data_IF_698119052174
#
_entry.id   IF_698119052174
#
_cell.length_a   1.000
_cell.length_b   1.000
_cell.length_c   1.000
_cell.angle_alpha   90.00
_cell.angle_beta   90.00
_cell.angle_gamma   90.00
#
_symmetry.space_group_name_H-M   'P 1'
#
loop_
_entity.id
_entity.type
_entity.pdbx_description
1 polymer ?
#
# COMPACT_ATOMS: atom_id res chain seq x y z
N UNK A 1 -60.12 -20.90 87.08
CA UNK A 1 -60.94 -20.29 86.09
C UNK A 1 -60.61 -21.12 84.36
N UNK A 2 -61.21 -22.06 84.08
CA UNK A 2 -61.16 -22.41 82.68
C UNK A 2 -61.45 -21.36 81.65
N UNK A 3 -60.79 -21.06 80.54
CA UNK A 3 -61.24 -19.80 79.37
C UNK A 3 -62.06 -20.74 78.62
N UNK A 4 -63.19 -19.14 78.41
CA UNK A 4 -64.78 -20.00 77.86
C UNK A 4 -63.94 -20.58 76.56
N UNK A 5 -64.94 -21.47 75.83
CA UNK A 5 -64.51 -22.42 74.25
C UNK A 5 -64.45 -21.32 73.54
N UNK A 6 -65.05 -20.08 73.53
CA UNK A 6 -64.94 -19.25 72.34
C UNK A 6 -63.73 -18.40 72.62
N UNK A 7 -62.98 -18.33 73.38
CA UNK A 7 -61.65 -17.74 73.31
C UNK A 7 -60.80 -18.64 72.83
N UNK A 8 -60.71 -19.98 72.80
CA UNK A 8 -60.04 -21.31 72.12
C UNK A 8 -60.58 -21.11 70.98
N UNK A 9 -61.44 -20.78 70.29
CA UNK A 9 -61.85 -21.12 69.31
C UNK A 9 -61.45 -20.27 68.24
N UNK A 10 -61.47 -18.79 68.95
CA UNK A 10 -60.85 -17.02 68.31
C UNK A 10 -59.20 -17.72 68.03
N UNK A 11 -58.22 -17.75 69.20
CA UNK A 11 -57.47 -17.85 69.32
C UNK A 11 -56.78 -19.41 68.33
N UNK A 12 -57.85 -20.50 68.27
CA UNK A 12 -57.25 -21.69 67.02
C UNK A 12 -57.61 -21.04 65.32
N UNK A 13 -58.51 -20.04 65.46
CA UNK A 13 -58.53 -19.11 64.19
C UNK A 13 -57.67 -18.68 63.59
N UNK A 14 -57.34 -17.69 64.37
CA UNK A 14 -56.27 -16.64 64.12
C UNK A 14 -54.87 -17.71 64.10
N UNK A 15 -54.80 -18.67 65.06
CA UNK A 15 -53.16 -19.44 64.74
C UNK A 15 -53.18 -19.75 63.30
N UNK A 16 -54.36 -20.35 62.43
CA UNK A 16 -54.58 -20.58 61.11
C UNK A 16 -54.44 -19.75 60.14
N UNK A 17 -54.43 -18.49 60.40
CA UNK A 17 -54.65 -17.32 59.92
C UNK A 17 -52.96 -16.76 59.44
N UNK A 18 -52.48 -16.99 61.06
CA UNK A 18 -51.04 -17.15 60.44
C UNK A 18 -50.13 -17.66 59.71
N UNK A 19 -50.53 -18.91 60.04
CA UNK A 19 -49.87 -20.62 59.45
C UNK A 19 -50.42 -20.17 58.20
N UNK A 20 -51.33 -19.83 57.46
CA UNK A 20 -51.44 -19.89 55.74
C UNK A 20 -51.05 -18.37 55.57
N UNK A 21 -50.72 -17.14 56.17
CA UNK A 21 -49.44 -16.52 56.22
C UNK A 21 -48.30 -16.78 55.88
N UNK A 22 -48.07 -17.53 56.61
CA UNK A 22 -46.26 -17.76 57.01
C UNK A 22 -46.12 -18.83 55.35
N UNK A 23 -47.11 -19.46 55.08
CA UNK A 23 -46.85 -20.15 54.03
C UNK A 23 -46.97 -19.32 52.60
N UNK A 24 -47.68 -18.61 52.49
CA UNK A 24 -47.72 -17.59 51.56
C UNK A 24 -46.68 -16.52 51.39
N UNK A 25 -45.50 -16.42 52.21
CA UNK A 25 -44.59 -15.89 52.25
C UNK A 25 -43.16 -16.68 52.27
N UNK A 26 -43.47 -17.92 52.30
CA UNK A 26 -42.37 -19.35 52.19
C UNK A 26 -42.31 -19.41 50.95
N UNK A 27 -43.44 -18.79 49.82
CA UNK A 27 -43.63 -19.41 48.67
C UNK A 27 -43.51 -18.07 47.94
N UNK A 28 -43.70 -16.85 48.27
CA UNK A 28 -43.23 -15.88 47.66
C UNK A 28 -41.54 -15.25 47.91
N UNK A 29 -40.70 -15.60 49.24
CA UNK A 29 -39.46 -16.29 49.56
C UNK A 29 -39.00 -17.13 48.47
N UNK A 30 -39.57 -18.66 48.39
CA UNK A 30 -38.96 -19.12 47.01
C UNK A 30 -39.19 -18.83 45.98
N UNK A 31 -39.98 -18.12 45.29
CA UNK A 31 -39.89 -17.24 43.99
C UNK A 31 -38.83 -16.65 43.54
N UNK A 32 -39.16 -15.72 44.72
CA UNK A 32 -37.98 -14.82 44.73
C UNK A 32 -36.82 -15.54 44.98
N UNK A 33 -36.10 -16.22 45.37
CA UNK A 33 -35.13 -16.98 45.49
C UNK A 33 -34.85 -17.63 44.01
N UNK A 34 -35.56 -18.33 43.61
CA UNK A 34 -35.59 -18.94 42.11
C UNK A 34 -35.26 -17.35 41.19
N UNK A 35 -35.77 -16.49 40.92
CA UNK A 35 -35.98 -14.85 39.87
C UNK A 35 -34.30 -14.73 40.59
N UNK A 36 -33.71 -14.93 41.95
CA UNK A 36 -32.20 -14.14 41.92
C UNK A 36 -31.25 -15.52 41.57
N UNK A 37 -31.26 -16.91 41.66
CA UNK A 37 -30.88 -17.43 41.26
C UNK A 37 -30.54 -17.37 38.95
N UNK A 38 -31.67 -17.00 38.47
CA UNK A 38 -31.86 -16.38 37.50
C UNK A 38 -30.95 -15.23 36.58
N UNK A 39 -31.00 -14.50 37.93
CA UNK A 39 -30.50 -13.32 38.04
C UNK A 39 -28.46 -13.37 37.48
N UNK A 40 -28.47 -14.01 38.85
CA UNK A 40 -27.42 -14.74 38.97
C UNK A 40 -26.57 -15.85 38.24
N UNK A 41 -27.16 -16.15 37.26
CA UNK A 41 -26.56 -17.16 36.17
C UNK A 41 -26.38 -15.59 34.86
N UNK A 42 -27.89 -15.51 34.47
CA UNK A 42 -27.35 -14.09 33.52
C UNK A 42 -26.32 -13.41 33.80
N UNK A 43 -25.54 -13.17 35.17
CA UNK A 43 -24.90 -11.84 35.33
C UNK A 43 -23.15 -13.06 34.77
N UNK A 44 -22.89 -14.20 35.70
CA UNK A 44 -21.96 -15.13 35.02
C UNK A 44 -21.87 -15.00 33.57
N UNK A 45 -22.82 -15.18 32.60
CA UNK A 45 -22.99 -14.93 31.40
C UNK A 45 -22.37 -13.98 30.70
N UNK A 46 -22.75 -12.71 31.13
CA UNK A 46 -22.49 -11.34 30.85
C UNK A 46 -21.47 -11.40 31.44
N UNK A 47 -20.67 -11.83 32.29
CA UNK A 47 -18.96 -11.85 32.43
C UNK A 47 -17.96 -12.79 31.67
N UNK A 48 -18.83 -13.52 31.05
CA UNK A 48 -17.75 -14.34 30.26
C UNK A 48 -17.76 -13.79 28.80
N UNK A 49 -19.05 -13.55 28.06
CA UNK A 49 -19.11 -12.88 26.93
C UNK A 49 -18.32 -11.56 27.11
N UNK A 50 -18.01 -10.69 28.10
CA UNK A 50 -17.57 -9.31 27.99
C UNK A 50 -16.01 -10.14 28.16
N UNK A 51 -15.42 -11.20 28.64
CA UNK A 51 -14.05 -11.92 28.82
C UNK A 51 -13.81 -12.21 26.90
N UNK A 52 -14.51 -13.18 26.47
CA UNK A 52 -14.42 -13.04 24.83
C UNK A 52 -14.44 -12.07 24.26
N UNK A 53 -15.29 -10.64 24.42
CA UNK A 53 -14.95 -9.65 23.74
C UNK A 53 -13.76 -8.45 23.67
N UNK A 54 -12.89 -9.20 25.24
CA UNK A 54 -11.75 -8.66 25.02
C UNK A 54 -10.54 -9.04 24.40
N UNK A 55 -11.02 -10.53 24.08
CA UNK A 55 -9.73 -11.34 23.71
C UNK A 55 -10.08 -10.74 21.79
N UNK A 56 -11.63 -10.76 21.44
CA UNK A 56 -11.54 -10.40 20.16
C UNK A 56 -10.97 -8.86 19.62
N UNK A 57 -11.30 -8.18 20.97
CA UNK A 57 -10.83 -6.79 20.67
C UNK A 57 -9.04 -6.62 20.77
N UNK A 58 -8.04 -7.67 21.42
CA UNK A 58 -7.35 -7.96 21.02
C UNK A 58 -6.58 -8.62 20.26
N UNK A 59 -7.35 -9.03 19.39
CA UNK A 59 -6.99 -9.67 17.96
C UNK A 59 -7.20 -8.48 16.92
N UNK A 60 -8.11 -8.12 16.86
CA UNK A 60 -8.40 -6.55 16.08
C UNK A 60 -7.35 -5.65 16.47
N UNK A 61 -6.84 -5.21 17.21
CA UNK A 61 -5.86 -3.98 17.93
C UNK A 61 -4.42 -4.96 17.24
N UNK A 62 -4.64 -6.22 17.23
CA UNK A 62 -2.86 -6.89 16.54
C UNK A 62 -3.03 -6.67 15.15
N UNK A 63 -4.05 -7.21 14.40
CA UNK A 63 -4.20 -6.79 12.92
C UNK A 63 -4.41 -5.81 12.58
N UNK A 64 -4.56 -4.57 13.67
CA UNK A 64 -4.75 -3.33 12.79
C UNK A 64 -2.96 -2.73 13.23
N UNK A 65 -2.82 -3.30 14.13
CA UNK A 65 -0.85 -3.28 14.40
C UNK A 65 -0.49 -3.41 13.27
N UNK A 66 -0.54 -5.02 12.90
CA UNK A 66 0.34 -5.51 11.51
C UNK A 66 0.06 -4.78 9.96
N UNK A 67 -1.11 -4.08 10.15
CA UNK A 67 -1.58 -3.53 8.80
C UNK A 67 -0.64 -2.07 8.66
N UNK A 68 -0.56 -1.52 10.15
CA UNK A 68 -0.32 -0.58 10.49
C UNK A 68 1.69 -0.56 10.04
N UNK A 69 2.13 -1.44 10.47
CA UNK A 69 3.48 -2.04 9.92
C UNK A 69 4.06 -2.15 8.48
N UNK A 70 2.85 -3.26 7.79
CA UNK A 70 2.98 -3.13 6.61
C UNK A 70 2.30 -1.98 5.34
N UNK A 71 1.94 -0.77 6.31
CA UNK A 71 1.55 0.34 5.48
C UNK A 71 3.30 1.33 5.67
N UNK A 72 3.93 0.41 6.76
CA UNK A 72 4.91 1.55 6.74
C UNK A 72 6.45 1.43 5.76
N UNK A 73 6.23 -0.43 5.69
CA UNK A 73 7.04 -1.04 4.70
C UNK A 73 6.65 -0.64 2.80
N UNK A 74 5.42 0.01 2.79
CA UNK A 74 5.24 0.41 1.62
C UNK A 74 5.36 1.63 1.48
N UNK A 75 5.22 2.49 2.34
CA UNK A 75 6.10 3.76 2.25
C UNK A 75 6.93 3.86 2.16
N UNK A 76 8.11 3.15 2.83
CA UNK A 76 9.53 2.68 2.74
C UNK A 76 9.83 2.63 1.26
N UNK A 77 8.97 1.67 1.03
CA UNK A 77 9.46 0.88 -0.91
C UNK A 77 9.20 2.23 -1.64
N UNK A 78 8.10 2.79 -1.19
CA UNK A 78 7.62 3.87 -2.26
C UNK A 78 8.52 5.22 -2.41
N UNK A 79 8.98 5.16 -1.76
CA UNK A 79 10.01 6.78 -1.13
C UNK A 79 11.58 5.97 -1.91
N UNK A 80 11.87 4.66 -1.77
CA UNK A 80 12.93 3.82 -2.59
C UNK A 80 12.63 4.05 -4.39
N UNK A 81 11.50 3.58 -4.80
CA UNK A 81 10.96 3.86 -5.41
C UNK A 81 11.10 4.89 -6.72
N UNK A 82 10.66 6.20 -5.85
CA UNK A 82 10.35 7.53 -6.07
C UNK A 82 12.07 8.23 -6.57
N UNK A 83 12.91 7.45 -5.67
CA UNK A 83 14.61 7.97 -5.57
C UNK A 83 15.03 7.54 -6.93
N UNK A 84 14.26 6.49 -7.52
CA UNK A 84 15.13 5.57 -8.37
C UNK A 84 14.47 6.30 -10.11
N UNK A 85 12.97 6.85 -9.78
CA UNK A 85 12.68 7.46 -10.84
C UNK A 85 12.99 8.79 -11.01
N UNK A 86 13.33 9.48 -9.98
CA UNK A 86 14.26 10.51 -9.57
C UNK A 86 15.82 10.98 -10.40
N UNK A 87 16.52 9.55 -10.54
CA UNK A 87 17.56 9.28 -10.64
C UNK A 87 18.10 8.98 -12.11
N UNK A 88 16.70 8.21 -12.66
CA UNK A 88 16.60 8.06 -14.04
C UNK A 88 16.20 9.00 -15.10
N UNK A 89 15.01 9.97 -14.25
CA UNK A 89 15.12 11.10 -15.39
C UNK A 89 16.43 12.13 -15.27
N UNK A 90 17.16 11.93 -14.37
CA UNK A 90 18.32 12.78 -14.27
C UNK A 90 19.70 12.24 -15.55
N UNK A 91 19.61 10.66 -15.43
CA UNK A 91 20.53 10.52 -16.43
C UNK A 91 20.21 10.64 -17.62
N UNK A 92 18.60 10.27 -17.48
CA UNK A 92 18.03 10.42 -19.56
C UNK A 92 18.38 12.20 -19.90
N UNK A 93 18.37 12.55 -19.21
CA UNK A 93 17.99 14.45 -19.46
C UNK A 93 19.71 14.83 -19.64
N UNK A 94 20.64 14.02 -19.06
CA UNK A 94 22.24 14.32 -19.56
C UNK A 94 22.49 12.96 -20.86
N UNK A 95 20.96 12.28 -21.01
CA UNK A 95 21.57 11.32 -22.18
C UNK A 95 21.11 12.18 -23.70
N UNK A 96 20.42 12.71 -23.61
CA UNK A 96 19.91 13.77 -23.91
C UNK A 96 20.43 14.88 -24.55
N UNK A 97 20.92 15.70 -23.60
CA UNK A 97 21.69 16.30 -23.88
C UNK A 97 23.09 16.06 -24.78
N UNK A 98 23.95 14.56 -24.31
CA UNK A 98 24.66 13.84 -25.52
C UNK A 98 24.24 13.64 -26.82
N UNK A 99 23.19 13.33 -26.67
CA UNK A 99 23.11 12.96 -28.21
C UNK A 99 22.50 14.16 -29.14
N UNK A 100 21.91 15.39 -28.80
CA UNK A 100 21.77 16.06 -29.49
C UNK A 100 23.06 17.17 -29.52
N UNK A 101 24.25 17.03 -28.74
CA UNK A 101 25.51 17.82 -29.02
C UNK A 101 26.36 16.44 -29.94
N UNK A 102 25.68 15.32 -30.31
CA UNK A 102 26.42 14.64 -30.94
C UNK A 102 26.25 14.77 -32.39
N UNK A 103 24.66 15.24 -32.68
CA UNK A 103 24.24 15.44 -34.02
C UNK A 103 24.55 16.84 -34.38
N UNK A 104 24.40 17.72 -33.65
CA UNK A 104 24.81 19.10 -34.15
C UNK A 104 26.40 19.24 -34.26
N UNK A 105 27.07 17.87 -33.77
CA UNK A 105 29.03 18.42 -34.25
C UNK A 105 28.99 17.95 -35.31
N UNK A 106 28.51 16.19 -35.70
CA UNK A 106 28.20 15.39 -36.93
C UNK A 106 27.60 16.52 -38.17
N UNK A 107 26.41 17.11 -37.71
CA UNK A 107 25.62 18.15 -38.99
C UNK A 107 26.74 19.12 -39.17
N UNK A 108 27.37 19.76 -38.19
CA UNK A 108 28.42 20.86 -38.86
C UNK A 108 29.63 20.40 -39.69
N UNK A 109 30.03 19.37 -39.24
CA UNK A 109 31.27 18.33 -39.83
C UNK A 109 30.32 18.50 -41.47
N UNK A 110 29.67 17.41 -41.68
CA UNK A 110 29.16 17.26 -42.72
C UNK A 110 28.95 18.35 -43.84
N UNK A 111 28.31 19.58 -43.25
CA UNK A 111 28.11 21.51 -43.91
C UNK A 111 29.86 21.86 -44.30
N UNK A 112 30.54 21.81 -43.59
CA UNK A 112 32.42 22.07 -43.86
C UNK A 112 32.68 21.03 -44.54
N UNK A 113 32.69 19.55 -44.68
CA UNK A 113 32.74 19.14 -45.57
C UNK A 113 32.22 19.14 -47.12
N UNK A 114 31.02 19.44 -47.05
CA UNK A 114 30.69 19.83 -48.06
C UNK A 114 30.98 21.00 -48.95
N UNK A 115 31.16 22.34 -47.78
CA UNK A 115 31.87 23.16 -48.43
C UNK A 115 33.23 23.49 -49.01
N UNK A 116 33.96 22.52 -48.31
CA UNK A 116 35.45 22.14 -49.21
C UNK A 116 35.22 21.24 -49.85
N UNK A 117 34.51 20.14 -50.33
CA UNK A 117 34.58 19.92 -52.25
C UNK A 117 34.01 20.67 -52.86
N UNK A 118 32.69 21.19 -52.50
CA UNK A 118 32.27 22.89 -53.18
C UNK A 118 33.45 23.54 -53.92
N UNK A 119 34.24 24.29 -52.88
CA UNK A 119 35.26 24.98 -52.73
C UNK A 119 36.35 24.56 -54.10
N UNK A 120 36.42 22.73 -53.81
CA UNK A 120 37.84 21.94 -54.84
C UNK A 120 37.45 22.09 -55.97
N UNK A 121 35.63 21.98 -56.61
CA UNK A 121 35.50 21.44 -57.51
C UNK A 121 35.17 23.03 -58.58
N UNK A 122 34.79 24.22 -58.14
CA UNK A 122 34.78 25.06 -58.76
C UNK A 122 35.81 26.72 -58.53
N UNK A 123 36.93 26.17 -58.10
CA UNK A 123 37.27 27.48 -57.66
C UNK A 123 36.62 29.04 -57.84
N UNK A 124 36.07 29.36 -56.87
CA UNK A 124 35.15 30.09 -56.33
C UNK A 124 35.53 30.81 -55.23
N UNK A 125 35.70 32.34 -55.02
CA UNK A 125 36.40 33.23 -54.65
C UNK A 125 36.10 33.20 -53.53
N UNK A 126 37.09 34.45 -53.00
CA UNK A 126 37.24 34.84 -51.02
C UNK A 126 35.91 34.69 -50.28
N UNK A 127 35.01 34.89 -50.78
CA UNK A 127 33.64 34.69 -49.61
C UNK A 127 33.54 32.70 -49.23
N UNK A 128 33.31 32.22 -50.26
CA UNK A 128 33.57 30.43 -49.44
C UNK A 128 34.94 30.49 -48.76
N UNK A 129 35.75 31.23 -48.67
CA UNK A 129 36.85 31.01 -47.60
C UNK A 129 36.89 31.69 -46.30
N UNK A 130 36.19 32.73 -46.12
CA UNK A 130 35.31 33.44 -44.74
C UNK A 130 34.10 32.11 -44.22
N UNK A 131 33.25 31.70 -44.98
CA UNK A 131 32.64 30.77 -44.97
C UNK A 131 33.60 29.73 -44.17
N UNK A 132 34.17 28.53 -45.19
CA UNK A 132 35.03 27.67 -44.20
C UNK A 132 35.74 27.81 -42.74
N UNK A 133 36.57 29.09 -42.98
CA UNK A 133 36.94 29.83 -41.60
C UNK A 133 35.89 29.66 -40.31
N UNK A 134 34.70 30.00 -40.59
CA UNK A 134 34.04 30.28 -40.15
C UNK A 134 33.17 29.19 -39.52
N UNK A 135 32.63 27.89 -40.25
CA UNK A 135 32.56 26.90 -39.99
C UNK A 135 33.83 26.22 -38.40
N UNK A 136 35.14 26.11 -39.50
CA UNK A 136 35.95 25.57 -38.71
C UNK A 136 36.20 26.53 -37.59
N UNK A 137 35.99 27.50 -36.96
CA UNK A 137 36.02 28.40 -35.81
C UNK A 137 35.13 27.71 -35.14
N UNK A 138 34.00 27.62 -35.35
CA UNK A 138 32.71 26.57 -34.89
C UNK A 138 33.08 25.09 -34.14
N UNK A 139 33.59 24.65 -34.88
CA UNK A 139 33.80 23.21 -34.76
C UNK A 139 35.29 23.02 -33.48
N UNK A 140 36.22 24.22 -33.67
CA UNK A 140 37.47 24.25 -32.77
C UNK A 140 37.03 24.58 -31.20
N UNK A 141 35.27 25.36 -31.48
CA UNK A 141 34.78 26.29 -30.00
C UNK A 141 34.11 24.79 -29.51
N UNK A 142 33.36 24.11 -30.24
CA UNK A 142 32.51 22.83 -29.78
C UNK A 142 33.44 21.61 -29.35
N UNK A 143 35.07 21.99 -29.69
CA UNK A 143 35.63 20.51 -28.91
C UNK A 143 36.06 20.11 -30.48
N UNK A 144 35.57 19.72 -31.31
CA UNK A 144 36.07 19.18 -32.77
C UNK A 144 37.09 19.39 -33.18
N UNK A 145 37.80 18.72 -32.39
CA UNK A 145 39.44 19.29 -33.40
C UNK A 145 39.66 17.99 -34.65
N UNK A 146 40.06 18.66 -35.69
CA UNK A 146 39.72 17.96 -37.00
C UNK A 146 41.13 16.01 -36.95
N UNK A 147 41.50 16.22 -35.44
CA UNK A 147 42.16 14.94 -35.09
C UNK A 147 41.88 13.89 -33.88
N UNK A 148 40.38 13.95 -33.54
CA UNK A 148 40.17 13.43 -32.29
C UNK A 148 39.49 12.30 -32.59
N UNK A 149 39.01 11.80 -34.05
CA UNK A 149 38.34 10.32 -33.99
C UNK A 149 38.07 9.92 -35.58
N UNK A 150 39.67 9.53 -35.49
CA UNK A 150 39.69 8.51 -36.40
C UNK A 150 39.56 7.73 -35.36
N UNK A 151 38.97 6.22 -36.28
CA UNK A 151 39.31 4.84 -35.36
C UNK A 151 38.75 4.46 -34.32
N UNK A 152 37.16 4.38 -34.26
CA UNK A 152 36.58 3.61 -33.36
C UNK A 152 35.27 2.97 -34.39
N UNK A 153 35.42 2.09 -34.70
CA UNK A 153 34.24 0.98 -35.58
C UNK A 153 33.21 0.80 -34.15
N UNK A 154 32.39 0.98 -34.21
CA UNK A 154 31.21 1.21 -33.21
C UNK A 154 31.13 -0.41 -33.35
N UNK A 155 31.45 -1.26 -32.14
CA UNK A 155 31.20 -3.08 -31.94
C UNK A 155 29.67 -3.37 -32.21
N UNK A 156 29.27 -4.12 -33.19
CA UNK A 156 28.02 -4.44 -33.29
C UNK A 156 27.43 -4.66 -31.78
N UNK A 157 26.68 -4.05 -31.65
CA UNK A 157 25.78 -4.47 -30.14
C UNK A 157 25.23 -5.56 -30.60
N UNK A 158 25.26 -7.01 -29.80
CA UNK A 158 24.55 -7.99 -29.70
C UNK A 158 23.11 -7.91 -29.11
N UNK A 159 22.07 -8.07 -29.79
CA UNK A 159 20.78 -8.17 -29.46
C UNK A 159 20.97 -9.25 -28.17
N UNK A 160 20.60 -8.73 -26.92
CA UNK A 160 20.05 -9.40 -26.19
C UNK A 160 19.40 -8.76 -25.06
N UNK A 161 17.89 -8.03 -25.46
CA UNK A 161 17.22 -7.74 -24.39
C UNK A 161 16.73 -8.75 -23.45
N UNK A 162 16.28 -8.72 -22.28
CA UNK A 162 16.03 -9.93 -21.22
C UNK A 162 15.04 -9.90 -21.61
N UNK A 163 14.91 -11.50 -21.77
CA UNK A 163 13.98 -12.72 -22.42
C UNK A 163 12.66 -12.12 -20.91
N UNK A 164 11.37 -12.28 -21.73
CA UNK A 164 10.23 -12.19 -21.53
C UNK A 164 9.96 -12.06 -19.52
N UNK A 165 9.31 -11.37 -18.95
CA UNK A 165 8.49 -11.48 -17.41
C UNK A 165 7.14 -11.42 -18.27
N UNK A 166 6.75 -12.52 -18.38
CA UNK A 166 5.15 -12.80 -18.47
C UNK A 166 4.27 -12.06 -17.40
N UNK A 167 3.19 -11.46 -17.76
CA UNK A 167 2.33 -10.74 -17.34
C UNK A 167 1.53 -11.10 -16.30
N UNK A 168 1.52 -11.11 -15.16
CA UNK A 168 0.51 -11.42 -14.14
C UNK A 168 -0.94 -11.87 -14.52
N UNK A 169 -1.35 -13.06 -15.60
CA UNK A 169 -3.16 -13.07 -15.80
C UNK A 169 -3.75 -12.55 -14.67
N UNK A 170 -4.92 -11.54 -14.61
CA UNK A 170 -5.62 -10.93 -13.90
C UNK A 170 -6.95 -12.00 -14.32
N UNK A 171 -7.67 -13.07 -13.23
CA UNK A 171 -8.84 -13.18 -13.32
C UNK A 171 -9.18 -14.49 -13.93
N UNK A 172 -10.14 -15.33 -13.55
CA UNK A 172 -11.60 -15.70 -13.29
C UNK A 172 -11.99 -16.16 -11.81
N UNK A 173 -12.67 -15.73 -11.06
CA UNK A 173 -13.13 -15.80 -9.83
C UNK A 173 -14.44 -16.62 -9.42
N UNK A 174 -14.80 -17.63 -10.63
CA UNK A 174 -16.19 -18.71 -10.63
C UNK A 174 -15.59 -19.93 -10.23
N UNK A 175 -14.47 -20.24 -8.82
CA UNK A 175 -15.28 -21.90 -8.36
C UNK A 175 -15.78 -22.08 -7.64
N UNK A 176 -16.89 -21.92 -7.84
CA UNK A 176 -18.38 -22.67 -6.74
C UNK A 176 -18.03 -23.37 -6.18
N UNK A 177 -18.25 -23.50 -4.67
CA UNK A 177 -17.49 -24.51 -3.54
C UNK A 177 -18.68 -24.11 -2.55
N UNK A 178 -20.22 -24.42 -3.03
CA UNK A 178 -21.06 -25.00 -1.99
C UNK A 178 -20.69 -26.28 -2.48
N UNK A 179 -21.34 -27.26 -1.40
CA UNK A 179 -20.90 -28.48 -0.36
C UNK A 179 -19.98 -28.98 0.34
N UNK A 180 -20.04 -28.48 1.69
CA UNK A 180 -19.71 -29.54 2.68
C UNK A 180 -20.84 -29.19 4.16
N UNK A 181 -21.51 -30.31 4.03
CA UNK A 181 -22.30 -30.38 5.23
C UNK A 181 -21.25 -31.14 6.28
#
# INVERSE_FOLDING_TARGET
MYRTTDTVLEQRNYIKELEDKNREFEEKDRERGEKLLVIEQNFKNIKASATDLTGELKTVMQSAKEGTDMMKVMVDMFDEAHAKIQKLEADNSVLVAKIVDAYEKSTLKARYDLLKEYKQGLLVDAEVDDEIELYKDTLDKAGCSSSALADKTIPASNDQGPSGVEPPVNADPSEDRETRK
#
